data_IF_890139991314
#
_entry.id   IF_890139991314
#
_cell.length_a   1.000
_cell.length_b   1.000
_cell.length_c   1.000
_cell.angle_alpha   90.00
_cell.angle_beta   90.00
_cell.angle_gamma   90.00
#
_symmetry.space_group_name_H-M   'P 1'
#
loop_
_entity.id
_entity.type
_entity.pdbx_description
1 polymer ?
#
# COMPACT_ATOMS: atom_id res chain seq x y z
N UNK A 1 18.90 21.39 -25.76
CA UNK A 1 19.09 19.63 -25.82
C UNK A 1 19.78 20.01 -23.45
N UNK A 2 19.50 20.57 -22.92
CA UNK A 2 20.44 20.33 -21.50
C UNK A 2 18.83 20.05 -19.93
N UNK A 3 18.05 20.32 -20.66
CA UNK A 3 16.60 20.46 -19.90
C UNK A 3 16.21 19.00 -19.30
N UNK A 4 16.52 17.92 -20.53
CA UNK A 4 16.10 16.61 -20.06
C UNK A 4 16.95 15.82 -19.80
N UNK A 5 18.26 16.14 -19.68
CA UNK A 5 18.86 15.55 -18.93
C UNK A 5 19.32 15.82 -17.42
N UNK A 6 18.98 16.72 -17.10
CA UNK A 6 19.00 17.74 -15.48
C UNK A 6 17.42 17.00 -15.14
N UNK A 7 16.44 16.98 -15.85
CA UNK A 7 14.95 16.12 -15.31
C UNK A 7 15.18 14.79 -14.88
N UNK A 8 15.65 14.48 -15.56
CA UNK A 8 16.70 12.98 -15.74
C UNK A 8 17.26 12.71 -14.38
N UNK A 9 18.19 13.44 -13.92
CA UNK A 9 18.87 12.92 -12.96
C UNK A 9 18.75 13.26 -11.23
N UNK A 10 17.40 14.24 -11.82
CA UNK A 10 16.84 14.51 -10.56
C UNK A 10 15.60 13.46 -9.78
N UNK A 11 15.16 13.11 -11.56
CA UNK A 11 14.15 12.14 -10.96
C UNK A 11 14.69 10.09 -10.35
N UNK A 12 16.16 10.15 -11.15
CA UNK A 12 16.93 9.26 -10.40
C UNK A 12 17.22 9.49 -8.97
N UNK A 13 17.86 10.54 -8.98
CA UNK A 13 18.48 10.51 -6.98
C UNK A 13 16.93 10.83 -6.40
N UNK A 14 15.82 11.11 -6.75
CA UNK A 14 14.64 11.18 -6.09
C UNK A 14 14.06 9.52 -5.83
N UNK A 15 14.76 8.74 -7.00
CA UNK A 15 14.41 7.14 -6.70
C UNK A 15 15.14 6.79 -5.65
N UNK A 16 16.53 6.95 -5.97
CA UNK A 16 17.45 6.67 -5.10
C UNK A 16 17.12 6.90 -3.17
N UNK A 17 16.46 8.13 -3.20
CA UNK A 17 16.89 8.29 -2.30
C UNK A 17 15.18 7.97 -1.39
N UNK A 18 14.32 7.55 -2.21
CA UNK A 18 13.02 6.63 -1.94
C UNK A 18 13.18 5.08 -1.70
N UNK A 19 14.54 4.71 -2.58
CA UNK A 19 14.41 3.28 -2.63
C UNK A 19 15.75 2.99 -0.72
N UNK A 20 16.21 3.94 -0.49
CA UNK A 20 17.08 3.90 1.06
C UNK A 20 16.40 4.22 2.19
N UNK A 21 15.02 4.92 1.93
CA UNK A 21 14.36 5.62 2.81
C UNK A 21 13.34 4.17 3.14
N UNK A 22 12.89 3.24 1.88
CA UNK A 22 12.46 1.90 2.25
C UNK A 22 13.11 0.90 2.79
N UNK A 23 14.71 1.05 2.49
CA UNK A 23 15.68 0.09 2.86
C UNK A 23 15.51 0.42 4.24
N UNK A 24 15.95 1.66 4.93
CA UNK A 24 16.22 2.08 6.18
C UNK A 24 14.82 1.83 7.71
N UNK A 25 13.33 2.13 6.86
CA UNK A 25 12.61 1.40 7.11
C UNK A 25 12.36 -0.08 7.16
N UNK A 26 12.45 -0.96 6.21
CA UNK A 26 12.58 -2.23 6.66
C UNK A 26 13.81 -2.78 7.62
N UNK A 27 14.87 -2.20 7.61
CA UNK A 27 15.74 -2.80 8.78
C UNK A 27 15.34 -1.78 10.23
N UNK A 28 14.85 -0.71 10.22
CA UNK A 28 14.35 -0.39 11.61
C UNK A 28 13.13 -1.63 11.80
N UNK A 29 12.40 -1.97 11.13
CA UNK A 29 11.08 -2.58 11.25
C UNK A 29 11.96 -4.41 11.87
N UNK A 30 12.91 -4.78 11.39
CA UNK A 30 13.08 -5.79 11.58
C UNK A 30 14.21 -5.45 12.92
N UNK A 31 14.74 -4.96 13.52
CA UNK A 31 15.16 -4.31 14.69
C UNK A 31 14.17 -4.68 15.54
N UNK A 32 13.02 -3.82 15.58
CA UNK A 32 11.70 -4.55 16.50
C UNK A 32 11.15 -5.34 16.38
N UNK A 33 11.70 -6.81 15.59
CA UNK A 33 11.54 -8.13 15.55
C UNK A 33 9.73 -8.33 15.00
N UNK A 34 9.82 -7.14 13.94
CA UNK A 34 8.59 -7.43 12.76
C UNK A 34 8.77 -8.81 12.02
N UNK A 35 8.09 -9.18 11.56
CA UNK A 35 8.33 -10.48 10.57
C UNK A 35 8.75 -9.33 9.24
N UNK A 36 9.23 -9.97 8.33
CA UNK A 36 9.79 -9.97 6.41
C UNK A 36 8.22 -9.11 6.42
N UNK A 37 7.46 -10.10 6.30
CA UNK A 37 6.24 -9.03 5.37
C UNK A 37 5.42 -8.00 6.25
N UNK A 38 5.23 -7.97 7.19
CA UNK A 38 5.07 -6.49 8.30
C UNK A 38 5.94 -5.52 7.92
N UNK A 39 7.56 -5.90 7.98
CA UNK A 39 8.21 -4.56 8.09
C UNK A 39 8.31 -4.14 6.16
N UNK A 40 8.10 -4.53 5.47
CA UNK A 40 8.22 -4.39 4.05
C UNK A 40 6.90 -3.82 3.88
N UNK A 41 5.32 -3.79 4.64
CA UNK A 41 4.31 -2.85 4.95
C UNK A 41 4.41 -2.23 5.10
N UNK A 42 5.22 -2.28 6.51
CA UNK A 42 5.47 -1.03 7.41
C UNK A 42 6.08 0.38 6.07
N UNK A 43 7.22 -0.24 6.15
CA UNK A 43 7.90 0.69 5.22
C UNK A 43 7.20 1.37 3.93
N UNK A 44 6.41 0.63 3.28
CA UNK A 44 5.41 1.01 2.05
C UNK A 44 4.60 2.30 2.92
N UNK A 45 4.02 2.09 4.15
CA UNK A 45 2.97 2.96 4.77
C UNK A 45 3.40 4.31 5.26
N UNK A 46 4.98 3.92 6.05
CA UNK A 46 5.58 5.10 6.68
C UNK A 46 6.36 6.04 5.39
N UNK A 47 6.79 5.33 4.19
CA UNK A 47 7.62 5.99 3.22
C UNK A 47 6.58 6.42 2.47
N UNK A 48 5.20 6.31 2.23
CA UNK A 48 4.54 7.02 1.27
C UNK A 48 3.16 8.18 2.41
N UNK A 49 3.69 8.46 3.88
CA UNK A 49 3.10 8.76 4.91
C UNK A 49 1.71 8.47 4.68
N UNK A 50 1.10 7.17 4.75
CA UNK A 50 -0.33 7.11 5.05
C UNK A 50 -0.63 6.99 5.89
N UNK A 51 -0.84 8.13 6.82
CA UNK A 51 -1.60 8.42 8.33
C UNK A 51 -2.94 7.87 8.23
N UNK A 52 -4.04 7.80 6.91
CA UNK A 52 -5.29 7.94 7.56
C UNK A 52 -5.55 6.45 7.23
N UNK A 53 -6.35 5.80 8.31
CA UNK A 53 -6.99 4.15 8.23
C UNK A 53 -6.99 4.10 6.15
N UNK A 54 -8.22 4.71 5.72
CA UNK A 54 -8.65 4.01 4.35
C UNK A 54 -7.54 4.49 3.45
N UNK A 55 -6.27 4.99 3.75
CA UNK A 55 -5.23 5.08 2.55
C UNK A 55 -4.32 3.80 2.95
N UNK A 56 -4.29 3.58 4.44
CA UNK A 56 -3.50 2.18 5.04
C UNK A 56 -4.31 0.99 4.23
N UNK A 57 -5.42 0.77 4.31
CA UNK A 57 -6.66 -0.20 3.72
C UNK A 57 -6.25 -0.35 2.67
N UNK A 58 -6.33 0.89 1.56
CA UNK A 58 -6.08 0.79 0.43
C UNK A 58 -4.66 0.24 0.01
N UNK A 59 -3.50 0.78 1.00
CA UNK A 59 -2.05 0.18 0.65
C UNK A 59 -2.08 -1.42 1.14
N UNK A 60 -2.98 -1.83 1.87
CA UNK A 60 -2.82 -2.78 2.31
C UNK A 60 -3.47 -3.69 0.82
N UNK A 61 -4.56 -3.51 0.41
CA UNK A 61 -4.86 -4.47 -0.95
C UNK A 61 -4.12 -4.11 -1.92
N UNK A 62 -3.40 -3.39 -2.53
CA UNK A 62 -2.15 -2.96 -3.32
C UNK A 62 -1.09 -3.60 -3.26
N UNK A 63 -0.43 -3.72 -1.94
CA UNK A 63 0.77 -5.05 -1.39
C UNK A 63 0.22 -5.95 -1.20
N UNK A 64 -0.92 -6.83 -1.30
CA UNK A 64 -1.24 -7.98 -1.16
C UNK A 64 -1.28 -8.48 -2.81
N UNK A 65 -1.98 -7.24 -3.90
CA UNK A 65 -2.21 -8.03 -5.28
C UNK A 65 -0.98 -7.77 -6.11
N UNK A 66 -0.47 -6.73 -5.88
CA UNK A 66 0.81 -6.09 -7.27
C UNK A 66 1.77 -6.43 -6.49
N UNK A 67 2.09 -6.74 -4.71
CA UNK A 67 3.50 -6.81 -4.36
C UNK A 67 3.85 -8.54 -4.29
N UNK A 68 2.70 -8.75 -3.27
CA UNK A 68 2.78 -10.40 -2.98
C UNK A 68 2.38 -11.64 -4.20
N UNK A 69 1.43 -10.69 -5.01
CA UNK A 69 0.43 -12.06 -5.61
C UNK A 69 -0.50 -12.68 -4.99
N UNK A 70 -0.85 -12.45 -4.19
CA UNK A 70 -1.96 -13.14 -3.47
C UNK A 70 -3.54 -12.46 -3.80
N UNK A 71 -4.08 -12.87 -4.33
CA UNK A 71 -5.46 -12.83 -5.26
C UNK A 71 -6.65 -12.77 -4.24
N UNK A 72 -6.74 -13.66 -3.56
CA UNK A 72 -7.56 -13.97 -2.31
C UNK A 72 -6.90 -13.77 -0.83
N UNK A 73 -7.47 -12.29 -0.17
CA UNK A 73 -7.28 -12.53 0.98
C UNK A 73 -8.54 -11.61 1.61
N UNK A 74 -9.31 -12.96 2.43
CA UNK A 74 -10.73 -12.75 3.76
C UNK A 74 -9.66 -11.54 5.00
N UNK A 75 -11.19 -11.36 5.52
CA UNK A 75 -10.36 -10.08 6.56
C UNK A 75 -9.37 -10.13 7.49
N UNK A 76 -9.16 -11.74 7.86
CA UNK A 76 -7.94 -12.24 8.77
C UNK A 76 -6.51 -11.99 8.04
N UNK A 77 -6.33 -12.26 6.43
CA UNK A 77 -5.51 -11.83 6.14
C UNK A 77 -4.96 -10.37 6.21
N UNK A 78 -6.13 -9.37 5.85
CA UNK A 78 -4.96 -8.33 5.63
C UNK A 78 -5.26 -7.71 6.92
N UNK A 79 -6.22 -8.23 8.06
CA UNK A 79 -5.64 -7.67 9.61
C UNK A 79 -4.80 -8.23 9.82
N UNK A 80 -3.82 -9.76 9.24
CA UNK A 80 -2.62 -9.90 10.03
C UNK A 80 -1.40 -9.30 9.72
N UNK A 81 -1.78 -8.57 8.13
CA UNK A 81 -0.75 -7.71 7.88
C UNK A 81 -0.60 -6.49 8.18
N UNK A 82 -1.91 -6.14 8.97
CA UNK A 82 -1.63 -4.84 9.92
C UNK A 82 -0.48 -5.45 11.34
N UNK A 83 -1.40 -6.49 11.82
CA UNK A 83 -0.53 -6.87 12.93
C UNK A 83 0.83 -7.16 12.78
N UNK A 84 1.35 -7.67 11.48
CA UNK A 84 2.79 -7.93 11.55
C UNK A 84 3.79 -7.20 11.26
N UNK A 85 2.97 -5.71 10.56
CA UNK A 85 3.72 -4.58 10.72
C UNK A 85 3.51 -3.77 11.76
N UNK A 86 3.34 -4.38 13.04
CA UNK A 86 3.04 -3.47 14.18
C UNK A 86 1.80 -2.08 13.90
N UNK A 87 0.73 -2.14 12.96
CA UNK A 87 0.26 -1.17 13.08
C UNK A 87 -1.37 -1.94 13.35
N UNK A 88 -2.04 -0.74 13.93
CA UNK A 88 -3.44 -1.12 14.39
C UNK A 88 -3.91 -1.47 13.42
N UNK A 89 -5.34 -2.73 13.33
CA UNK A 89 -6.49 -2.95 12.16
C UNK A 89 -6.95 -2.18 12.23
N UNK A 90 -7.70 -2.14 10.87
CA UNK A 90 -8.81 -1.08 10.69
C UNK A 90 -10.65 -1.37 11.77
N UNK A 91 -10.14 -2.30 12.38
CA UNK A 91 -11.39 -2.72 13.16
C UNK A 91 -12.59 -3.55 11.74
N UNK A 92 -13.43 -2.45 11.67
CA UNK A 92 -14.45 -2.94 10.55
C UNK A 92 -13.71 -2.91 9.10
N UNK A 93 -13.02 -3.55 8.67
CA UNK A 93 -12.36 -3.96 7.70
C UNK A 93 -13.43 -3.50 5.95
N UNK A 94 -14.57 -4.14 6.25
CA UNK A 94 -15.22 -4.45 5.12
C UNK A 94 -16.20 -3.06 5.02
N UNK A 95 -16.58 -2.26 6.02
CA UNK A 95 -17.25 -0.97 5.49
C UNK A 95 -15.54 -0.33 5.09
N UNK A 96 -14.63 -0.25 5.67
CA UNK A 96 -13.23 1.24 4.29
C UNK A 96 -13.63 0.53 3.21
N UNK A 97 -13.39 -1.21 3.00
CA UNK A 97 -13.46 -1.71 1.53
C UNK A 97 -14.37 -1.19 1.25
N UNK A 98 -15.80 -1.36 1.09
CA UNK A 98 -17.36 -0.74 0.58
C UNK A 98 -17.14 0.87 0.27
N UNK A 99 -16.63 1.71 1.71
CA UNK A 99 -16.34 3.16 1.39
C UNK A 99 -15.61 3.51 -0.16
N UNK A 100 -14.43 2.71 0.29
CA UNK A 100 -13.76 2.74 -1.10
C UNK A 100 -13.98 2.46 -2.16
N UNK A 101 -14.98 1.26 -2.56
CA UNK A 101 -15.58 0.76 -3.97
C UNK A 101 -16.79 1.87 -4.22
N UNK A 102 -17.25 2.42 -2.93
CA UNK A 102 -18.05 3.51 -3.50
C UNK A 102 -17.55 4.86 -4.00
N UNK A 103 -16.28 5.16 -3.60
CA UNK A 103 -15.28 5.98 -4.12
C UNK A 103 -14.55 5.70 -5.51
N UNK A 104 -15.16 4.58 -5.91
CA UNK A 104 -14.34 3.96 -6.85
C UNK A 104 -12.93 3.87 -7.30
N UNK A 105 -12.21 3.72 -6.16
CA UNK A 105 -10.44 3.37 -5.21
C UNK A 105 -10.56 2.02 -5.98
N UNK A 106 -11.48 1.10 -5.20
CA UNK A 106 -11.66 -0.22 -5.48
C UNK A 106 -12.55 -0.75 -5.83
N UNK A 107 -12.29 -1.79 -6.77
CA UNK A 107 -13.38 -2.68 -7.70
C UNK A 107 -13.18 -4.11 -7.08
N UNK A 108 -14.04 -4.68 -7.00
CA UNK A 108 -14.24 -6.75 -7.53
C UNK A 108 -14.60 -7.27 -8.75
N UNK A 109 -13.36 -7.54 -9.49
CA UNK A 109 -13.40 -8.09 -10.87
C UNK A 109 -14.55 -9.27 -10.73
N UNK A 110 -14.95 -9.17 -12.00
CA UNK A 110 -17.04 -9.65 -12.58
C UNK A 110 -17.03 -11.20 -11.79
N UNK A 111 -16.09 -12.16 -11.89
CA UNK A 111 -15.93 -13.46 -12.20
C UNK A 111 -16.42 -13.80 -10.69
N UNK A 112 -15.72 -13.00 -9.06
CA UNK A 112 -15.95 -12.88 -7.65
C UNK A 112 -17.51 -12.11 -7.41
N UNK A 113 -17.96 -11.99 -8.21
CA UNK A 113 -19.07 -11.11 -7.65
C UNK A 113 -18.53 -9.65 -6.93
N UNK A 114 -19.78 -9.20 -5.73
CA UNK A 114 -19.42 -8.15 -4.73
C UNK A 114 -18.80 -8.71 -3.05
N UNK A 115 -17.56 -10.22 -3.45
CA UNK A 115 -17.06 -10.02 -2.52
C UNK A 115 -15.46 -9.51 -2.11
N UNK A 116 -15.54 -8.99 -1.41
CA UNK A 116 -14.16 -8.01 -0.62
C UNK A 116 -12.51 -8.44 -0.89
N UNK A 117 -13.17 -9.72 -0.27
CA UNK A 117 -11.73 -10.51 0.02
C UNK A 117 -10.84 -10.70 -1.59
N UNK A 118 -11.39 -10.03 -2.62
CA UNK A 118 -11.05 -10.09 -4.31
C UNK A 118 -10.50 -8.87 -4.39
N UNK A 119 -10.80 -8.18 -3.54
CA UNK A 119 -10.75 -6.36 -4.02
C UNK A 119 -9.90 -5.99 -4.42
N UNK A 120 -9.87 -5.18 -5.68
CA UNK A 120 -8.20 -4.57 -6.85
C UNK A 120 -8.41 -3.31 -6.46
N UNK A 121 -7.49 -2.69 -6.85
CA UNK A 121 -7.29 -1.19 -7.04
C UNK A 121 -7.84 -0.54 -8.34
N UNK A 122 -8.74 0.32 -8.23
CA UNK A 122 -8.90 0.92 -9.86
C UNK A 122 -7.67 1.69 -10.15
N UNK A 123 -7.42 2.46 -11.38
CA UNK A 123 -6.50 2.80 -12.04
C UNK A 123 -6.78 4.35 -10.89
N UNK A 124 -8.27 4.98 -10.46
CA UNK A 124 -7.93 5.96 -9.92
C UNK A 124 -7.60 6.01 -8.12
N UNK A 125 -7.56 4.64 -7.64
CA UNK A 125 -7.26 3.88 -6.36
C UNK A 125 -5.98 3.98 -6.86
N UNK A 126 -5.05 3.91 -8.20
CA UNK A 126 -3.56 4.06 -7.65
C UNK A 126 -3.10 5.49 -7.64
N UNK A 127 -3.62 6.23 -8.70
CA UNK A 127 -3.31 7.52 -8.80
C UNK A 127 -3.97 8.32 -7.39
N UNK A 128 -4.36 7.60 -6.35
CA UNK A 128 -5.04 8.09 -4.92
C UNK A 128 -3.54 8.23 -4.37
N UNK A 129 -3.14 6.83 -4.26
CA UNK A 129 -1.99 6.75 -3.38
C UNK A 129 -0.93 7.35 -4.06
N UNK A 130 -0.46 6.86 -5.35
CA UNK A 130 0.47 8.33 -5.53
C UNK A 130 0.06 9.76 -5.25
N UNK A 131 -0.57 10.21 -5.11
CA UNK A 131 -0.97 11.61 -5.09
C UNK A 131 -0.34 11.43 -3.64
N UNK A 132 -0.79 11.03 -2.99
CA UNK A 132 -0.66 10.90 -1.20
C UNK A 132 0.76 10.83 -0.90
N UNK A 133 1.64 9.86 -1.75
CA UNK A 133 3.31 9.67 -1.23
C UNK A 133 3.74 10.75 -1.72
N UNK A 134 3.48 11.23 -2.59
CA UNK A 134 4.12 12.67 -2.80
C UNK A 134 3.86 14.41 -2.45
N UNK A 135 2.50 14.33 -1.20
CA UNK A 135 2.25 15.01 -0.50
C UNK A 135 3.22 15.44 0.71
#
# INVERSE_FOLDING_TARGET
MRHDDTWSIVLERLRDARDAAIDAAIDAARDVGLPERGSAFRALVETCSLNKKPDQVLAAIHYLRDVESVTDSPPRVVNQLFSDAGIEPPGNLSLYLNRLKERGLLMVPLEYGDKNRYSILTSAGKAHLDKQSTS
#
